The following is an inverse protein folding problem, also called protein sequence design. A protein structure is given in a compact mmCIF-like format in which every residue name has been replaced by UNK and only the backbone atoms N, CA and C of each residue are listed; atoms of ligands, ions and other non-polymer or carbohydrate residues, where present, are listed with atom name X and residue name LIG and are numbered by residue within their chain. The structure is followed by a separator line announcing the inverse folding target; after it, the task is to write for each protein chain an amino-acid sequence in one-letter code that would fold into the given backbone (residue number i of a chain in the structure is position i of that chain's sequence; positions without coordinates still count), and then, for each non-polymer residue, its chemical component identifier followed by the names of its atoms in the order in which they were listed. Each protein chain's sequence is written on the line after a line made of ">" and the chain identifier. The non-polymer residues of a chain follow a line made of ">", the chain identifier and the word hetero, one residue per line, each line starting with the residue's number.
data_IF_902580818203
#
_entry.id   IF_902580818203
#
_cell.length_a   1.000
_cell.length_b   1.000
_cell.length_c   1.000
_cell.angle_alpha   90.00
_cell.angle_beta   90.00
_cell.angle_gamma   90.00
#
_symmetry.space_group_name_H-M   'P 1'
#
loop_
_entity.id
_entity.type
_entity.pdbx_description
1 polymer ?
#
# COMPACT_ATOMS: atom_id res chain seq x y z
N UNK A 1 -53.99 -0.95 -11.33
CA UNK A 1 -52.51 -1.19 -10.14
C UNK A 1 -52.74 -1.01 -8.83
N UNK A 2 -53.59 -1.18 -8.46
CA UNK A 2 -53.88 -1.69 -6.68
C UNK A 2 -54.55 -3.14 -6.54
N UNK A 3 -54.28 -3.85 -6.84
CA UNK A 3 -54.42 -5.77 -6.52
C UNK A 3 -52.89 -6.35 -5.53
N UNK A 4 -51.73 -5.87 -6.44
CA UNK A 4 -50.34 -6.75 -6.13
C UNK A 4 -49.99 -5.95 -4.22
N UNK A 5 -50.64 -5.20 -3.45
CA UNK A 5 -49.99 -4.37 -2.71
C UNK A 5 -50.55 -5.54 -0.91
N UNK A 6 -51.49 -6.22 -1.42
CA UNK A 6 -52.28 -6.55 -0.24
C UNK A 6 -52.08 -8.17 -0.04
N UNK A 7 -51.23 -9.01 -0.87
CA UNK A 7 -50.82 -10.08 -0.49
C UNK A 7 -49.14 -10.39 0.37
N UNK A 8 -48.70 -8.87 0.67
CA UNK A 8 -47.64 -9.12 1.58
C UNK A 8 -47.70 -8.81 2.80
N UNK A 9 -48.65 -8.19 2.87
CA UNK A 9 -49.11 -7.68 4.45
C UNK A 9 -49.67 -8.69 5.38
N UNK A 10 -50.32 -10.23 4.61
CA UNK A 10 -50.75 -11.35 5.56
C UNK A 10 -49.73 -11.98 5.54
N UNK A 11 -48.67 -11.92 5.13
CA UNK A 11 -47.11 -13.05 5.39
C UNK A 11 -46.77 -12.51 6.80
N UNK A 12 -46.41 -11.50 6.87
CA UNK A 12 -45.26 -10.90 8.00
C UNK A 12 -46.30 -10.81 9.39
N UNK A 13 -47.70 -10.79 9.37
CA UNK A 13 -48.91 -11.09 10.39
C UNK A 13 -49.02 -12.05 10.98
N UNK A 14 -48.88 -13.24 10.55
CA UNK A 14 -49.34 -14.91 11.10
C UNK A 14 -47.35 -14.95 11.72
N UNK A 15 -45.82 -14.71 10.91
CA UNK A 15 -45.18 -15.47 11.82
C UNK A 15 -44.72 -14.45 12.94
N UNK A 16 -45.04 -13.34 12.95
CA UNK A 16 -45.17 -12.58 14.60
C UNK A 16 -45.84 -13.32 15.17
N UNK A 17 -47.28 -13.50 15.17
CA UNK A 17 -47.92 -13.87 16.21
C UNK A 17 -48.04 -15.19 17.11
N UNK A 18 -47.45 -16.03 15.69
CA UNK A 18 -46.37 -17.28 16.15
C UNK A 18 -45.09 -17.35 17.51
N UNK A 19 -44.41 -16.15 17.40
CA UNK A 19 -43.47 -16.13 18.19
C UNK A 19 -43.61 -15.76 19.90
N UNK A 20 -44.81 -14.64 19.86
CA UNK A 20 -45.05 -14.47 21.01
C UNK A 20 -45.88 -15.29 21.92
N UNK A 21 -46.50 -16.62 22.19
CA UNK A 21 -47.35 -17.71 22.39
C UNK A 21 -47.18 -19.22 22.41
N UNK A 22 -45.78 -19.20 22.73
CA UNK A 22 -45.25 -20.54 22.30
C UNK A 22 -43.85 -21.31 23.26
N UNK A 23 -43.76 -21.50 23.88
CA UNK A 23 -42.53 -22.44 24.67
C UNK A 23 -42.33 -23.48 23.60
N UNK A 24 -41.14 -23.07 22.64
CA UNK A 24 -40.86 -23.74 21.36
C UNK A 24 -39.62 -24.36 22.38
N UNK A 25 -40.09 -25.77 22.91
CA UNK A 25 -38.79 -26.26 23.32
C UNK A 25 -37.53 -26.76 22.38
N UNK A 26 -35.98 -27.04 22.68
CA UNK A 26 -35.20 -27.42 22.00
C UNK A 26 -35.49 -28.70 21.48
N UNK A 27 -36.49 -29.67 21.71
CA UNK A 27 -36.94 -31.46 21.07
C UNK A 27 -37.71 -30.86 19.81
N UNK A 28 -38.37 -29.42 19.80
CA UNK A 28 -39.29 -29.41 18.76
C UNK A 28 -38.29 -28.60 17.64
N UNK A 29 -37.52 -27.35 18.18
CA UNK A 29 -36.83 -27.21 16.97
C UNK A 29 -35.34 -28.41 16.58
N UNK A 30 -35.33 -29.38 16.86
CA UNK A 30 -34.21 -30.08 16.46
C UNK A 30 -35.59 -31.02 15.70
N UNK A 31 -36.86 -31.28 15.93
CA UNK A 31 -37.63 -31.65 15.06
C UNK A 31 -38.18 -30.93 13.67
N UNK A 32 -37.64 -29.91 13.47
CA UNK A 32 -38.18 -28.95 12.64
C UNK A 32 -36.69 -28.73 11.91
N UNK A 33 -35.48 -29.08 12.20
CA UNK A 33 -34.69 -28.93 11.45
C UNK A 33 -34.31 -30.12 11.17
N UNK A 34 -34.92 -31.54 11.35
CA UNK A 34 -34.35 -32.85 10.78
C UNK A 34 -35.28 -33.19 9.29
N UNK A 35 -36.25 -32.25 8.90
CA UNK A 35 -37.57 -32.61 7.94
C UNK A 35 -37.01 -31.94 6.79
N UNK A 36 -36.12 -30.39 7.13
CA UNK A 36 -35.95 -29.86 6.11
C UNK A 36 -34.06 -30.23 5.53
N UNK A 37 -33.87 -31.94 5.95
CA UNK A 37 -32.76 -32.70 5.18
C UNK A 37 -33.48 -33.02 4.01
N UNK A 38 -33.10 -32.44 3.22
CA UNK A 38 -33.34 -32.77 1.82
C UNK A 38 -32.45 -33.56 1.28
N UNK A 39 -33.04 -35.02 1.06
CA UNK A 39 -31.90 -35.87 0.64
C UNK A 39 -31.53 -35.62 -0.64
N UNK A 40 -30.42 -34.85 -0.62
CA UNK A 40 -29.32 -34.94 -1.46
C UNK A 40 -28.74 -36.18 -1.82
N UNK A 41 -29.18 -37.12 -2.94
CA UNK A 41 -28.32 -38.00 -3.22
C UNK A 41 -26.76 -37.85 -3.04
N UNK A 42 -26.20 -39.29 -2.54
CA UNK A 42 -24.82 -39.07 -2.55
C UNK A 42 -24.64 -39.46 -3.74
N UNK A 43 -24.62 -38.21 -4.38
CA UNK A 43 -24.14 -38.15 -5.66
C UNK A 43 -23.13 -36.85 -6.13
N UNK A 44 -21.97 -36.66 -5.60
CA UNK A 44 -20.90 -35.87 -5.87
C UNK A 44 -21.33 -34.51 -5.74
N UNK A 45 -21.28 -34.24 -4.45
CA UNK A 45 -20.91 -32.89 -3.50
C UNK A 45 -19.60 -32.84 -3.95
N UNK A 46 -19.30 -32.23 -5.52
CA UNK A 46 -18.24 -31.57 -5.74
C UNK A 46 -17.81 -30.93 -4.92
N UNK A 47 -16.94 -31.57 -4.21
CA UNK A 47 -15.74 -31.10 -2.77
C UNK A 47 -15.60 -29.18 -3.58
N UNK A 48 -15.57 -28.23 -2.83
CA UNK A 48 -15.80 -27.03 -3.68
C UNK A 48 -13.93 -27.22 -3.22
N UNK A 49 -12.88 -26.42 -4.24
CA UNK A 49 -11.45 -26.72 -3.91
C UNK A 49 -11.30 -25.75 -2.67
N UNK A 50 -10.52 -26.37 -1.80
CA UNK A 50 -9.84 -25.43 -0.98
C UNK A 50 -9.90 -23.90 -1.07
N UNK A 51 -9.90 -22.81 -0.65
CA UNK A 51 -9.53 -21.49 -1.25
C UNK A 51 -8.05 -21.60 -1.75
N UNK A 52 -7.86 -21.14 -2.78
CA UNK A 52 -6.60 -20.98 -2.78
C UNK A 52 -5.48 -19.73 -2.30
N UNK A 53 -4.65 -19.70 -1.98
CA UNK A 53 -3.76 -18.87 -0.74
C UNK A 53 -2.24 -18.63 -1.46
N UNK A 54 -1.79 -17.99 -1.08
CA UNK A 54 -0.12 -17.43 -1.34
C UNK A 54 0.37 -18.71 -1.87
N UNK A 55 0.92 -18.80 -3.09
CA UNK A 55 1.52 -19.63 -3.72
C UNK A 55 3.03 -19.22 -4.36
N UNK A 56 3.41 -20.02 -4.76
CA UNK A 56 4.82 -20.14 -5.53
C UNK A 56 4.83 -18.32 -6.82
N UNK A 57 3.62 -18.51 -7.09
CA UNK A 57 3.60 -17.57 -8.62
C UNK A 57 2.33 -16.61 -8.25
N UNK A 58 1.93 -16.42 -6.80
CA UNK A 58 0.93 -15.34 -6.85
C UNK A 58 1.34 -14.01 -5.84
N UNK A 59 0.78 -13.38 -5.59
CA UNK A 59 0.61 -11.68 -4.77
C UNK A 59 1.17 -12.35 -3.47
N UNK A 60 2.49 -11.93 -2.61
CA UNK A 60 1.81 -11.77 -1.00
C UNK A 60 1.59 -10.84 -0.34
N UNK A 61 0.35 -11.09 0.46
CA UNK A 61 0.45 -10.04 1.07
C UNK A 61 1.02 -9.92 2.12
N UNK A 62 1.41 -8.42 2.87
CA UNK A 62 2.65 -7.74 3.67
C UNK A 62 1.87 -6.82 4.07
N UNK A 63 2.70 -6.38 5.47
CA UNK A 63 2.59 -5.42 5.79
C UNK A 63 4.01 -4.75 6.71
N UNK A 64 4.08 -3.58 6.88
CA UNK A 64 5.12 -2.88 7.65
C UNK A 64 5.30 -3.66 8.87
N UNK A 65 6.28 -4.03 9.35
CA UNK A 65 6.60 -4.25 10.93
C UNK A 65 5.85 -3.27 12.09
N UNK A 66 5.81 -2.03 11.83
CA UNK A 66 5.12 -1.09 12.76
C UNK A 66 4.02 -0.92 12.67
N UNK A 67 2.87 -1.91 11.36
CA UNK A 67 1.44 -1.73 11.61
C UNK A 67 0.87 -3.08 12.90
N UNK A 68 1.78 -3.67 12.98
CA UNK A 68 1.73 -4.83 14.60
C UNK A 68 1.03 -4.21 15.43
N UNK A 69 1.84 -2.32 15.51
CA UNK A 69 1.31 -1.57 16.37
C UNK A 69 2.34 -1.47 17.47
N UNK A 70 3.28 -0.21 17.78
CA UNK A 70 4.34 -0.43 18.87
C UNK A 70 4.12 0.61 20.11
N UNK A 71 3.14 1.07 20.15
CA UNK A 71 2.77 1.31 21.04
C UNK A 71 3.82 1.20 22.50
N UNK A 72 4.87 1.87 23.32
CA UNK A 72 5.45 1.42 24.37
C UNK A 72 5.15 0.58 25.52
N UNK A 73 3.89 1.10 25.50
CA UNK A 73 3.38 0.77 26.68
C UNK A 73 2.14 -1.00 26.44
N UNK A 74 2.39 -1.34 24.98
CA UNK A 74 1.62 -2.84 24.75
C UNK A 74 3.16 -3.60 24.58
N UNK A 75 2.51 -4.69 25.31
CA UNK A 75 3.69 -6.35 25.66
C UNK A 75 3.21 -6.95 24.67
N UNK A 76 2.58 -6.84 23.27
CA UNK A 76 2.38 -7.58 22.42
C UNK A 76 3.67 -7.56 21.55
N UNK A 77 4.27 -8.59 20.98
CA UNK A 77 5.09 -8.51 19.56
C UNK A 77 4.33 -7.96 18.72
N UNK A 78 4.71 -6.67 17.72
CA UNK A 78 4.32 -6.27 16.48
C UNK A 78 3.83 -7.81 15.76
N UNK A 79 5.26 -8.33 15.57
CA UNK A 79 5.36 -9.28 15.00
C UNK A 79 4.15 -10.52 14.76
N UNK A 80 4.04 -10.48 16.12
CA UNK A 80 2.60 -11.87 16.66
C UNK A 80 1.53 -11.07 16.23
N UNK A 81 1.04 -9.97 15.88
CA UNK A 81 0.10 -9.66 15.67
C UNK A 81 -0.33 -9.19 14.20
N UNK A 82 0.91 -9.00 13.23
CA UNK A 82 0.70 -9.48 12.27
C UNK A 82 0.40 -10.68 11.80
N UNK A 83 0.69 -11.70 12.50
CA UNK A 83 0.64 -13.11 12.36
C UNK A 83 -0.69 -13.51 12.64
N UNK A 84 -1.17 -13.31 13.13
CA UNK A 84 -2.69 -13.06 13.95
C UNK A 84 -3.76 -12.85 12.67
N UNK A 85 -3.61 -11.78 11.97
CA UNK A 85 -3.88 -11.42 10.95
C UNK A 85 -4.02 -12.35 9.71
N UNK A 86 -3.15 -13.70 9.45
CA UNK A 86 -2.47 -14.41 8.58
C UNK A 86 -1.74 -13.64 7.73
N UNK A 87 -1.06 -12.87 8.12
CA UNK A 87 0.48 -12.39 6.72
C UNK A 87 1.31 -12.86 7.44
N UNK A 88 1.93 -13.07 6.47
CA UNK A 88 3.48 -14.38 6.45
C UNK A 88 4.33 -13.57 6.02
N UNK A 89 4.38 -11.93 5.16
CA UNK A 89 5.43 -11.00 4.59
C UNK A 89 5.35 -9.95 5.26
N UNK A 90 6.58 -9.56 5.93
CA UNK A 90 6.75 -8.21 6.38
C UNK A 90 7.90 -7.11 5.26
N UNK A 91 7.40 -5.84 5.31
CA UNK A 91 8.50 -5.19 5.14
C UNK A 91 9.04 -4.25 6.29
N UNK A 92 10.13 -3.44 5.75
CA UNK A 92 10.93 -2.34 7.06
C UNK A 92 11.12 -0.98 5.99
N UNK A 93 11.53 -0.25 7.00
CA UNK A 93 12.65 0.75 6.59
C UNK A 93 14.32 -0.04 6.96
N UNK A 94 15.15 0.41 5.59
CA UNK A 94 16.05 -0.63 5.86
C UNK A 94 17.41 0.55 6.92
N UNK A 95 18.57 -0.81 7.54
CA UNK A 95 19.28 0.65 8.53
C UNK A 95 20.12 1.55 7.65
N UNK A 96 20.95 2.24 8.13
CA UNK A 96 22.03 3.88 7.46
C UNK A 96 23.09 2.42 6.56
N UNK A 97 22.95 3.10 5.42
CA UNK A 97 24.33 2.35 4.50
C UNK A 97 25.64 2.54 4.54
N UNK A 98 26.42 1.93 4.90
CA UNK A 98 26.17 0.76 3.63
C UNK A 98 25.66 -0.70 4.57
N UNK A 99 24.93 -1.04 4.29
CA UNK A 99 24.12 -2.53 5.08
C UNK A 99 25.11 -3.35 5.63
N UNK A 100 25.44 -3.80 6.85
CA UNK A 100 26.43 -4.61 7.38
C UNK A 100 25.15 -6.06 7.03
N UNK A 101 26.20 -7.13 6.54
CA UNK A 101 25.30 -8.57 6.33
C UNK A 101 25.05 -9.18 7.22
N UNK A 102 25.65 -9.31 8.54
CA UNK A 102 25.63 -9.83 9.65
C UNK A 102 24.01 -9.41 10.31
N UNK A 103 24.29 -8.19 10.56
CA UNK A 103 23.41 -7.08 10.93
C UNK A 103 21.37 -7.49 10.02
N UNK A 104 21.98 -7.63 8.57
CA UNK A 104 20.94 -7.80 7.76
C UNK A 104 20.03 -9.29 7.86
N UNK A 105 21.81 -10.91 8.60
CA UNK A 105 20.95 -11.71 8.49
C UNK A 105 20.64 -11.97 10.26
N UNK A 106 20.89 -11.16 10.85
CA UNK A 106 20.09 -11.01 11.85
C UNK A 106 18.65 -10.67 12.70
N UNK A 107 18.01 -9.28 11.65
CA UNK A 107 17.01 -9.29 11.49
C UNK A 107 16.00 -9.95 10.53
N UNK A 108 16.57 -10.94 9.44
CA UNK A 108 15.32 -11.82 8.86
C UNK A 108 15.79 -12.94 9.80
N UNK A 109 16.64 -13.50 10.34
CA UNK A 109 16.17 -14.46 11.70
C UNK A 109 15.21 -14.08 12.43
N UNK A 110 15.71 -13.20 13.24
CA UNK A 110 14.53 -12.88 13.96
C UNK A 110 13.05 -12.30 13.42
N UNK A 111 12.90 -12.25 12.38
CA UNK A 111 11.65 -12.23 11.74
C UNK A 111 10.92 -13.88 11.22
N UNK A 112 12.24 -14.28 10.60
CA UNK A 112 11.56 -15.68 10.68
C UNK A 112 11.22 -16.83 11.76
N UNK A 113 12.02 -16.37 13.02
CA UNK A 113 11.93 -16.66 14.16
C UNK A 113 10.36 -16.63 14.87
N UNK A 114 9.92 -15.30 14.39
CA UNK A 114 8.45 -15.45 14.86
C UNK A 114 7.33 -15.86 13.37
N UNK A 115 7.63 -16.31 12.56
CA UNK A 115 7.34 -17.52 11.45
C UNK A 115 6.95 -16.39 10.40
N UNK A 116 7.54 -15.59 10.01
CA UNK A 116 7.46 -14.30 8.56
C UNK A 116 8.52 -14.30 7.70
N UNK A 117 8.43 -13.88 6.93
CA UNK A 117 9.09 -13.91 5.90
C UNK A 117 9.52 -11.99 5.76
N UNK A 118 11.13 -11.37 5.87
CA UNK A 118 11.28 -10.17 5.27
C UNK A 118 11.44 -10.33 3.49
N UNK A 119 10.61 -9.91 3.00
CA UNK A 119 10.71 -9.61 1.41
C UNK A 119 10.99 -8.15 1.06
N UNK A 120 10.90 -6.89 1.78
CA UNK A 120 11.12 -5.74 1.33
C UNK A 120 12.07 -4.88 2.07
N UNK A 121 13.30 -4.28 1.92
CA UNK A 121 13.84 -3.22 2.54
C UNK A 121 13.71 -1.78 2.15
N UNK A 122 13.21 -0.57 2.65
CA UNK A 122 13.71 0.66 1.83
C UNK A 122 14.79 1.21 2.22
N UNK A 123 15.46 1.61 1.27
CA UNK A 123 17.28 1.93 1.14
C UNK A 123 17.25 3.50 1.25
N UNK A 124 17.54 4.46 2.15
CA UNK A 124 17.93 5.94 2.14
C UNK A 124 19.44 6.01 2.33
N UNK A 125 19.28 7.62 2.80
CA UNK A 125 21.09 8.02 2.94
C UNK A 125 21.76 8.24 1.64
N UNK A 126 21.19 8.63 0.53
CA UNK A 126 22.27 8.91 -0.11
C UNK A 126 21.71 10.31 -1.33
N UNK A 127 21.12 11.37 -0.69
CA UNK A 127 21.28 12.67 -0.85
C UNK A 127 22.21 13.06 -1.67
N UNK A 128 23.11 13.06 -1.83
CA UNK A 128 24.17 13.42 -2.59
C UNK A 128 23.99 12.84 -4.37
N UNK A 129 23.59 11.43 -3.94
CA UNK A 129 23.44 11.18 -5.22
C UNK A 129 21.86 11.66 -6.17
N UNK A 130 21.19 11.75 -5.23
CA UNK A 130 19.97 12.79 -5.64
C UNK A 130 20.19 13.87 -6.58
N UNK A 131 20.46 14.91 -5.30
CA UNK A 131 20.68 16.29 -6.14
C UNK A 131 22.55 16.04 -6.92
N UNK A 132 23.01 15.31 -7.30
CA UNK A 132 24.13 15.33 -8.19
C UNK A 132 25.26 16.33 -7.41
N UNK A 133 25.01 15.99 -6.36
CA UNK A 133 26.34 17.02 -5.58
C UNK A 133 27.81 16.01 -5.21
N UNK A 134 28.79 16.71 -4.81
CA UNK A 134 29.73 16.53 -4.78
C UNK A 134 29.61 15.13 -2.93
N UNK A 135 30.01 13.89 -3.41
CA UNK A 135 29.63 12.75 -2.50
C UNK A 135 28.74 11.63 -3.15
N UNK A 136 28.23 12.15 -3.96
CA UNK A 136 27.43 11.05 -4.88
C UNK A 136 28.17 9.90 -5.00
N UNK A 137 29.30 9.87 -5.50
CA UNK A 137 29.91 8.22 -5.70
C UNK A 137 30.27 7.30 -4.71
N UNK A 138 30.54 8.17 -3.53
CA UNK A 138 30.41 7.66 -2.36
C UNK A 138 29.58 7.09 -1.49
N UNK A 139 28.42 7.53 -1.98
CA UNK A 139 26.91 7.19 -1.73
C UNK A 139 26.52 5.80 -2.63
N UNK A 140 26.61 6.09 -3.88
CA UNK A 140 26.35 5.06 -4.48
C UNK A 140 27.38 3.59 -4.39
N UNK A 141 28.63 4.10 -4.11
CA UNK A 141 29.35 2.53 -3.51
C UNK A 141 28.68 2.13 -2.24
N UNK A 142 28.05 2.99 -1.47
CA UNK A 142 27.44 2.47 -0.10
C UNK A 142 26.16 2.23 -0.07
N UNK A 143 25.40 2.36 -1.61
CA UNK A 143 23.73 1.59 -1.83
C UNK A 143 24.57 0.23 -2.39
N UNK A 144 25.60 0.49 -3.27
CA UNK A 144 25.29 -1.14 -3.95
C UNK A 144 26.38 -2.16 -3.12
N UNK A 145 27.35 -1.67 -1.92
CA UNK A 145 27.09 -2.31 -0.86
C UNK A 145 26.10 -3.20 -0.25
N UNK A 146 25.34 -2.11 -0.28
CA UNK A 146 23.91 -2.20 0.71
C UNK A 146 23.25 -3.19 -0.14
N UNK A 147 23.35 -3.52 -1.65
CA UNK A 147 22.60 -4.37 -2.17
C UNK A 147 23.05 -5.85 -2.47
N UNK A 148 24.36 -5.42 -2.41
CA UNK A 148 25.30 -6.50 -1.80
C UNK A 148 25.00 -7.58 -0.89
N UNK A 149 24.94 -7.17 -0.03
CA UNK A 149 24.65 -7.26 1.53
C UNK A 149 23.21 -8.15 1.58
N UNK A 150 21.99 -7.36 1.02
CA UNK A 150 20.67 -7.68 0.35
C UNK A 150 20.84 -9.27 -0.19
N UNK A 151 21.35 -9.11 -1.19
CA UNK A 151 21.96 -10.27 -2.06
C UNK A 151 22.25 -11.82 -1.38
N UNK A 152 23.56 -11.21 -0.47
CA UNK A 152 23.80 -12.66 0.44
C UNK A 152 22.87 -13.38 1.47
N UNK A 153 21.93 -12.49 1.62
CA UNK A 153 21.23 -12.82 2.98
C UNK A 153 19.94 -13.05 2.18
N UNK A 154 19.46 -13.47 0.87
CA UNK A 154 18.38 -13.38 0.18
C UNK A 154 17.11 -12.29 0.37
N UNK A 155 16.99 -10.99 0.61
CA UNK A 155 16.60 -9.82 0.30
C UNK A 155 16.19 -9.77 -0.79
N UNK A 156 14.35 -10.11 -1.28
CA UNK A 156 14.25 -10.37 -2.48
C UNK A 156 14.02 -8.24 -3.60
N UNK A 157 13.97 -7.71 -2.68
CA UNK A 157 13.47 -6.44 -2.64
C UNK A 157 14.46 -5.24 -1.95
N UNK A 158 15.12 -4.37 -2.56
CA UNK A 158 15.19 -2.96 -2.16
C UNK A 158 14.17 -2.16 -2.65
N UNK A 159 13.02 -1.38 -1.57
CA UNK A 159 12.99 -0.26 -2.23
C UNK A 159 13.39 0.99 -2.10
N UNK A 160 13.16 2.08 -2.76
CA UNK A 160 13.70 3.35 -2.72
C UNK A 160 13.04 4.29 -3.47
N UNK A 161 13.04 5.96 -3.03
CA UNK A 161 12.54 6.88 -2.94
C UNK A 161 13.60 7.81 -4.28
N UNK A 162 13.02 8.35 -4.95
CA UNK A 162 14.11 9.52 -5.79
C UNK A 162 12.93 11.03 -5.54
N UNK A 163 13.35 11.59 -4.53
CA UNK A 163 12.97 13.21 -4.68
C UNK A 163 14.10 13.73 -4.59
N UNK A 164 13.85 15.17 -4.80
CA UNK A 164 14.72 16.28 -4.84
C UNK A 164 13.66 17.08 -3.35
N UNK A 165 12.62 16.57 -3.29
CA UNK A 165 11.36 16.95 -1.53
C UNK A 165 9.92 16.44 -2.22
N UNK A 166 9.92 15.60 -0.97
CA UNK A 166 8.75 15.43 -1.11
C UNK A 166 7.41 16.19 -0.67
N UNK A 167 6.36 16.18 -1.51
CA UNK A 167 5.51 17.38 -0.73
C UNK A 167 4.21 17.16 -0.47
N UNK A 168 4.67 17.11 0.68
CA UNK A 168 4.29 16.51 2.45
C UNK A 168 3.48 17.29 3.00
N UNK A 169 3.39 18.84 2.94
CA UNK A 169 2.87 20.02 3.18
C UNK A 169 1.35 19.96 2.60
N UNK A 170 1.26 20.02 1.61
CA UNK A 170 -0.29 19.56 0.50
C UNK A 170 -1.28 18.79 1.59
N UNK A 171 -0.53 17.70 2.33
CA UNK A 171 -1.51 16.50 3.04
C UNK A 171 -2.13 17.65 4.04
N UNK A 172 -3.68 16.87 4.57
CA UNK A 172 -4.16 17.32 5.68
C UNK A 172 -5.51 16.26 5.68
N UNK A 173 -6.05 16.26 7.40
CA UNK A 173 -6.90 15.38 7.69
C UNK A 173 -8.67 15.81 7.06
N UNK A 174 -9.11 14.88 6.78
CA UNK A 174 -11.17 15.18 6.27
C UNK A 174 -11.04 13.69 7.22
N UNK A 175 -12.59 14.12 7.66
CA UNK A 175 -13.51 13.03 8.37
C UNK A 175 -14.62 12.58 7.48
N UNK A 176 -15.15 11.56 7.06
CA UNK A 176 -15.79 11.11 6.13
C UNK A 176 -17.62 10.80 6.88
N UNK A 177 -17.93 11.92 6.27
CA UNK A 177 -19.61 12.08 7.10
C UNK A 177 -20.29 10.30 6.40
N UNK A 178 -19.89 10.05 5.75
CA UNK A 178 -20.68 8.47 4.76
C UNK A 178 -20.18 7.52 6.39
N UNK A 179 -19.26 7.30 6.51
CA UNK A 179 -19.21 5.94 7.62
C UNK A 179 -18.50 6.83 8.85
N UNK A 180 -19.34 7.64 9.21
CA UNK A 180 -19.56 8.39 10.90
C UNK A 180 -18.08 8.76 10.90
N UNK A 181 -17.64 8.49 10.39
CA UNK A 181 -15.95 9.86 10.88
C UNK A 181 -14.83 9.18 10.89
N UNK A 182 -15.09 7.74 9.52
CA UNK A 182 -13.17 7.41 9.32
C UNK A 182 -12.82 8.82 8.60
N UNK A 183 -11.65 8.62 8.91
CA UNK A 183 -10.62 9.37 9.14
C UNK A 183 -10.03 9.71 6.91
N UNK A 184 -9.59 10.63 6.65
CA UNK A 184 -9.57 10.52 5.18
C UNK A 184 -8.08 10.99 5.22
N UNK A 185 -6.95 11.11 4.24
CA UNK A 185 -6.12 11.68 4.27
C UNK A 185 -6.34 12.22 2.81
N UNK A 186 -6.01 13.99 2.97
CA UNK A 186 -6.28 14.37 1.94
C UNK A 186 -5.39 15.27 1.07
N UNK A 187 -5.19 15.85 -0.22
CA UNK A 187 -4.08 16.38 -0.55
C UNK A 187 -4.73 17.60 -0.71
N UNK A 188 -4.41 18.83 -1.26
CA UNK A 188 -4.67 20.29 -2.10
C UNK A 188 -3.36 20.71 -2.39
N UNK A 189 -2.97 20.60 -3.26
CA UNK A 189 -2.08 21.54 -4.20
C UNK A 189 -2.19 23.19 -4.37
N UNK A 190 -3.52 23.35 -4.03
CA UNK A 190 -3.82 24.74 -4.25
C UNK A 190 -4.13 25.38 -2.67
N UNK A 191 -3.96 24.66 -1.43
CA UNK A 191 -4.10 25.00 0.01
C UNK A 191 -3.28 25.63 0.49
N UNK A 192 -3.89 26.95 1.30
CA UNK A 192 -3.30 27.45 1.65
C UNK A 192 -2.85 27.09 3.05
N UNK A 193 -1.37 27.97 3.75
CA UNK A 193 -0.66 27.18 4.88
C UNK A 193 -1.46 28.26 5.95
N UNK A 194 -1.95 27.27 6.72
CA UNK A 194 -2.34 28.42 8.11
C UNK A 194 -2.48 27.44 9.39
N UNK A 195 -2.78 27.45 10.40
CA UNK A 195 -2.74 26.93 11.70
C UNK A 195 -4.23 25.47 11.54
N UNK A 196 -3.96 24.42 11.98
CA UNK A 196 -4.58 23.26 11.86
C UNK A 196 -4.60 22.61 10.24
N UNK A 197 -4.25 23.16 9.14
CA UNK A 197 -4.50 22.19 8.10
C UNK A 197 -2.64 21.60 8.01
N UNK A 198 -1.84 21.67 8.60
CA UNK A 198 -0.78 21.00 8.51
C UNK A 198 -0.74 20.15 8.88
N UNK A 199 0.33 18.81 7.95
CA UNK A 199 0.62 17.76 8.28
C UNK A 199 1.94 17.55 8.14
N UNK A 200 2.50 16.59 8.14
CA UNK A 200 3.97 16.50 7.40
C UNK A 200 4.44 16.93 7.04
N UNK A 201 5.93 17.93 7.51
CA UNK A 201 6.66 19.04 6.86
C UNK A 201 6.16 20.65 7.84
N UNK A 202 7.13 21.03 8.63
CA UNK A 202 6.99 22.38 9.34
C UNK A 202 7.19 22.75 8.05
N UNK A 203 6.01 23.92 8.01
CA UNK A 203 6.03 25.20 6.93
C UNK A 203 6.87 25.93 8.37
N UNK A 204 8.20 26.31 7.28
CA UNK A 204 8.65 27.39 8.28
C UNK A 204 8.12 28.81 8.56
N UNK A 205 9.13 29.32 9.32
CA UNK A 205 8.40 30.83 9.61
C UNK A 205 7.94 31.66 8.90
N UNK A 206 6.96 32.76 8.48
CA UNK A 206 6.88 33.01 7.05
C UNK A 206 6.13 32.44 6.52
N UNK A 207 5.85 31.06 5.61
CA UNK A 207 5.29 30.11 4.83
C UNK A 207 4.10 30.31 5.32
N UNK A 208 3.04 30.39 6.67
CA UNK A 208 1.53 30.34 6.76
C UNK A 208 0.86 30.33 5.93
N UNK A 209 1.08 31.30 5.30
CA UNK A 209 0.23 32.58 4.44
C UNK A 209 0.13 31.84 2.63
N UNK A 210 1.57 31.52 2.36
CA UNK A 210 2.06 30.71 1.18
C UNK A 210 0.89 29.41 0.67
N UNK A 211 1.18 29.40 -0.67
CA UNK A 211 -0.17 28.11 -1.06
C UNK A 211 1.05 27.40 -1.33
N UNK A 212 0.34 26.21 -1.23
CA UNK A 212 1.58 25.02 -1.36
C UNK A 212 2.58 24.88 -2.37
N UNK A 213 1.97 25.08 -3.50
CA UNK A 213 2.53 25.05 -5.04
C UNK A 213 3.75 26.35 -4.97
N UNK A 214 3.28 27.72 -4.08
CA UNK A 214 4.32 28.47 -4.25
C UNK A 214 5.37 28.25 -3.31
N UNK A 215 5.54 27.54 -2.72
CA UNK A 215 6.34 27.34 -1.60
C UNK A 215 7.74 27.23 -2.14
N UNK A 216 8.85 28.36 -1.56
CA UNK A 216 10.18 28.51 -1.81
C UNK A 216 10.76 26.84 -1.67
N UNK A 217 12.04 26.95 -2.26
CA UNK A 217 12.85 26.02 -2.29
C UNK A 217 13.58 25.54 -0.69
N UNK A 218 13.98 24.34 -0.19
CA UNK A 218 15.03 24.32 1.12
C UNK A 218 16.09 24.51 1.22
N UNK A 219 16.66 25.57 1.49
CA UNK A 219 18.17 26.18 1.54
C UNK A 219 19.36 25.22 1.10
N UNK A 220 18.86 23.70 1.89
CA UNK A 220 19.67 22.59 1.98
C UNK A 220 19.63 22.07 0.76
N UNK A 221 18.20 21.27 0.05
CA UNK A 221 17.80 21.03 -1.06
C UNK A 221 17.70 21.49 -2.11
N UNK A 222 17.62 22.97 -2.33
CA UNK A 222 17.48 23.46 -3.63
C UNK A 222 16.46 23.58 -4.33
N UNK A 223 16.20 23.61 -6.01
CA UNK A 223 14.73 23.49 -6.84
C UNK A 223 15.57 23.02 -8.04
N UNK A 224 15.72 21.74 -8.23
CA UNK A 224 15.88 20.79 -9.49
C UNK A 224 15.20 20.44 -10.72
N UNK A 225 15.33 20.72 -11.54
CA UNK A 225 14.51 20.61 -13.05
C UNK A 225 14.68 19.16 -13.33
N UNK A 226 13.31 19.22 -13.97
CA UNK A 226 13.07 17.94 -14.31
C UNK A 226 14.33 16.87 -15.28
N UNK A 227 15.02 17.53 -16.09
CA UNK A 227 16.28 17.35 -16.50
C UNK A 227 17.47 16.80 -15.80
N UNK A 228 17.40 17.55 -14.32
CA UNK A 228 18.79 17.19 -13.49
C UNK A 228 18.14 16.15 -13.01
N UNK A 229 17.28 16.35 -12.72
CA UNK A 229 16.45 14.59 -11.58
C UNK A 229 17.18 13.35 -12.61
N UNK A 230 16.65 13.83 -14.13
CA UNK A 230 16.69 12.23 -14.80
C UNK A 230 18.06 11.95 -15.22
N UNK A 231 19.01 12.96 -15.26
CA UNK A 231 20.43 12.83 -15.34
C UNK A 231 20.98 12.01 -14.20
N UNK A 232 20.70 12.39 -13.07
CA UNK A 232 21.41 12.10 -11.68
C UNK A 232 20.66 11.21 -11.59
N UNK A 233 19.64 10.18 -11.65
CA UNK A 233 19.05 8.92 -11.72
C UNK A 233 19.68 7.78 -12.81
N UNK A 234 19.71 8.12 -13.94
CA UNK A 234 20.67 7.99 -14.90
C UNK A 234 21.67 7.45 -14.50
N UNK A 235 22.53 8.63 -14.11
CA UNK A 235 24.13 8.06 -13.23
C UNK A 235 23.74 6.89 -12.54
N UNK A 236 23.32 7.00 -11.41
CA UNK A 236 22.76 6.05 -10.24
C UNK A 236 22.23 4.95 -10.81
N UNK A 237 21.43 4.47 -11.70
CA UNK A 237 20.88 3.59 -12.47
C UNK A 237 21.84 2.66 -12.78
N UNK A 238 22.78 3.34 -13.83
CA UNK A 238 23.70 2.56 -14.61
C UNK A 238 25.06 2.20 -13.89
N UNK A 239 24.76 2.47 -12.44
CA UNK A 239 26.20 1.72 -11.74
C UNK A 239 25.39 0.64 -10.63
N UNK A 240 24.08 1.31 -10.48
CA UNK A 240 23.41 0.00 -9.44
C UNK A 240 22.51 -1.01 -10.11
N UNK A 241 22.22 -1.06 -10.72
CA UNK A 241 21.55 -2.15 -11.48
C UNK A 241 22.29 -3.02 -11.67
N UNK A 242 23.09 -2.84 -12.15
CA UNK A 242 24.13 -4.41 -12.54
C UNK A 242 24.54 -4.75 -11.35
N UNK A 243 24.98 -4.17 -10.22
CA UNK A 243 25.25 -5.17 -8.87
C UNK A 243 24.06 -5.62 -8.56
N UNK A 244 23.04 -4.97 -8.95
CA UNK A 244 21.63 -5.65 -7.85
C UNK A 244 21.29 -6.61 -8.77
N UNK A 245 21.60 -6.42 -9.97
CA UNK A 245 21.03 -7.73 -10.96
C UNK A 245 22.02 -9.10 -10.49
N UNK A 246 23.82 -8.69 -10.66
CA UNK A 246 24.57 -10.22 -10.09
C UNK A 246 24.06 -10.39 -8.62
N UNK A 247 23.90 -9.66 -7.77
CA UNK A 247 23.46 -10.36 -6.17
C UNK A 247 21.72 -10.72 -6.66
N UNK A 248 20.97 -10.78 -7.60
CA UNK A 248 19.34 -11.15 -7.48
C UNK A 248 18.70 -10.17 -7.31
N UNK A 249 18.66 -9.30 -6.55
CA UNK A 249 18.17 -8.29 -6.05
C UNK A 249 17.28 -7.43 -6.46
N UNK A 250 15.75 -7.03 -6.74
CA UNK A 250 15.32 -6.05 -7.32
C UNK A 250 15.43 -4.87 -6.72
N UNK A 251 15.20 -3.62 -7.39
CA UNK A 251 14.75 -2.69 -6.69
C UNK A 251 13.92 -2.08 -7.79
N UNK A 252 12.66 -1.19 -6.01
CA UNK A 252 11.76 -1.08 -6.63
C UNK A 252 11.79 1.11 -6.31
N UNK A 253 11.96 1.64 -7.63
CA UNK A 253 11.31 2.73 -7.22
C UNK A 253 10.35 3.35 -6.68
N UNK A 254 10.27 4.02 -5.65
CA UNK A 254 8.77 4.76 -5.35
C UNK A 254 7.87 5.58 -6.13
N UNK A 255 6.60 5.88 -6.36
CA UNK A 255 6.88 6.91 -7.38
C UNK A 255 6.58 8.44 -6.55
N UNK A 256 6.43 9.58 -6.72
CA UNK A 256 6.36 10.43 -6.20
C UNK A 256 4.58 10.47 -5.29
N UNK A 257 4.80 10.05 -4.39
CA UNK A 257 4.15 10.74 -3.41
C UNK A 257 3.60 12.03 -2.38
N UNK A 258 2.91 12.84 -2.63
CA UNK A 258 1.91 12.79 -3.92
C UNK A 258 2.54 13.49 -4.96
N UNK A 259 1.69 12.81 -6.45
CA UNK A 259 2.50 13.01 -7.93
C UNK A 259 2.11 14.52 -8.20
N UNK A 260 2.48 15.81 -7.14
CA UNK A 260 2.54 17.30 -7.23
C UNK A 260 3.53 17.27 -8.13
N UNK A 261 2.76 18.43 -9.83
CA UNK A 261 3.83 18.75 -10.95
C UNK A 261 4.86 19.56 -10.07
N UNK A 262 5.44 20.45 -9.13
CA UNK A 262 6.31 20.90 -8.78
C UNK A 262 6.30 20.43 -6.85
N UNK A 263 7.08 20.40 -6.27
CA UNK A 263 7.55 20.38 -4.84
C UNK A 263 8.21 21.49 -4.33
N UNK A 264 8.63 22.60 -3.71
CA UNK A 264 9.03 23.03 -3.63
C UNK A 264 10.29 23.25 -4.56
N UNK A 265 9.89 23.85 -5.88
CA UNK A 265 10.44 24.61 -7.00
C UNK A 265 11.23 23.08 -7.35
N UNK A 266 10.99 22.14 -7.24
CA UNK A 266 11.66 21.07 -7.57
C UNK A 266 10.71 19.65 -8.53
N UNK A 267 11.27 19.32 -9.81
CA UNK A 267 9.90 18.90 -10.45
C UNK A 267 10.48 16.82 -10.35
N UNK A 268 9.15 16.27 -10.54
CA UNK A 268 9.42 15.00 -10.03
C UNK A 268 9.39 13.95 -11.12
N UNK A 269 10.13 13.38 -11.32
CA UNK A 269 10.04 12.12 -12.17
C UNK A 269 9.80 11.37 -11.99
N UNK A 270 9.06 11.13 -11.00
CA UNK A 270 7.86 9.96 -11.00
C UNK A 270 6.50 10.39 -10.67
N UNK A 271 6.08 11.32 -11.35
CA UNK A 271 5.04 12.50 -11.27
C UNK A 271 4.16 11.82 -12.24
N UNK A 272 4.47 10.59 -12.84
CA UNK A 272 3.74 10.93 -14.42
C UNK A 272 4.03 8.93 -15.22
N UNK A 273 2.91 8.48 -15.33
CA UNK A 273 3.15 6.82 -16.30
C UNK A 273 3.92 6.99 -16.72
N UNK A 274 4.60 8.42 -17.89
CA UNK A 274 5.46 8.11 -18.46
C UNK A 274 6.90 8.26 -18.27
N UNK A 275 7.27 9.05 -16.85
CA UNK A 275 8.37 9.02 -16.25
C UNK A 275 8.62 7.46 -15.82
N UNK A 276 7.72 6.74 -15.33
CA UNK A 276 7.23 5.22 -14.86
C UNK A 276 8.36 4.32 -16.09
N UNK A 277 7.52 4.58 -17.50
CA UNK A 277 8.11 4.23 -18.90
C UNK A 277 9.56 4.05 -18.68
N UNK A 278 10.04 5.48 -18.88
CA UNK A 278 11.28 6.01 -18.98
C UNK A 278 12.24 5.47 -18.55
N UNK A 279 11.79 5.47 -16.72
CA UNK A 279 12.45 4.53 -15.88
C UNK A 279 13.31 3.57 -16.08
N UNK A 280 12.39 2.31 -16.72
CA UNK A 280 12.61 1.12 -16.88
C UNK A 280 13.48 0.97 -18.40
N UNK A 281 13.45 1.81 -18.86
CA UNK A 281 13.85 1.75 -19.89
C UNK A 281 15.37 1.99 -20.11
N UNK A 282 15.86 3.05 -19.16
CA UNK A 282 17.32 3.40 -18.85
C UNK A 282 18.35 2.47 -18.52
N UNK A 283 18.20 1.50 -18.17
CA UNK A 283 18.71 0.49 -18.05
C UNK A 283 17.76 -1.09 -18.37
N UNK A 284 17.40 -1.74 -18.91
CA UNK A 284 16.72 -2.63 -19.40
C UNK A 284 17.00 -4.20 -18.51
N UNK A 285 16.81 -4.30 -17.74
CA UNK A 285 17.25 -5.33 -16.31
C UNK A 285 15.36 -5.25 -15.75
N UNK A 286 15.11 -7.00 -15.34
CA UNK A 286 14.01 -6.62 -14.13
C UNK A 286 14.52 -6.50 -12.68
N UNK A 287 15.30 -5.89 -12.47
CA UNK A 287 16.05 -5.23 -11.32
C UNK A 287 15.72 -3.72 -11.37
N UNK A 288 15.49 -3.38 -12.25
CA UNK A 288 15.01 -1.86 -12.40
C UNK A 288 13.66 -1.68 -12.82
N UNK A 289 12.94 -2.03 -11.72
CA UNK A 289 12.01 -1.92 -11.47
C UNK A 289 10.70 -0.90 -10.35
N UNK A 290 9.68 -0.88 -10.86
CA UNK A 290 8.91 0.19 -9.92
C UNK A 290 7.79 -0.41 -8.73
N UNK A 291 8.09 0.10 -7.93
CA UNK A 291 6.71 0.45 -6.69
C UNK A 291 5.48 0.39 -7.63
N UNK A 292 4.44 -0.58 -7.42
CA UNK A 292 3.06 0.01 -8.47
C UNK A 292 2.35 0.47 -7.42
N UNK A 293 2.06 2.04 -7.70
CA UNK A 293 0.78 2.55 -6.31
C UNK A 293 -0.35 2.45 -7.15
N UNK A 294 -1.26 1.89 -6.50
CA UNK A 294 -2.48 2.14 -7.33
C UNK A 294 -3.58 3.33 -7.11
N UNK A 295 -2.92 3.87 -6.25
CA UNK A 295 -3.21 4.88 -5.19
C UNK A 295 -2.95 6.49 -6.59
N UNK A 296 -1.52 6.48 -5.99
CA UNK A 296 -0.80 7.65 -7.32
C UNK A 296 -1.01 7.28 -8.25
N UNK A 297 -1.06 6.05 -9.01
CA UNK A 297 -1.64 5.82 -10.12
C UNK A 297 -3.25 6.61 -10.39
N UNK A 298 -4.22 6.78 -9.64
CA UNK A 298 -5.66 6.84 -9.88
C UNK A 298 -5.08 8.65 -9.43
N UNK A 299 -4.28 9.18 -8.53
CA UNK A 299 -4.24 10.36 -7.95
C UNK A 299 -3.57 11.24 -9.75
N UNK A 300 -2.62 10.94 -10.01
CA UNK A 300 -2.28 10.99 -11.65
C UNK A 300 -3.32 11.00 -12.98
N UNK A 301 -4.90 10.65 -12.42
CA UNK A 301 -5.89 10.74 -13.21
C UNK A 301 -5.86 9.30 -14.58
N UNK A 302 -5.00 8.92 -14.09
CA UNK A 302 -4.29 7.31 -14.81
C UNK A 302 -5.69 6.18 -14.49
N UNK A 303 -5.49 5.28 -15.55
CA UNK A 303 -6.24 3.45 -14.96
C UNK A 303 -4.99 2.67 -14.33
N UNK A 304 -5.15 2.29 -13.25
CA UNK A 304 -4.23 1.11 -12.56
C UNK A 304 -4.64 0.21 -13.02
N UNK A 305 -5.57 -0.41 -13.80
CA UNK A 305 -5.54 -1.62 -14.28
C UNK A 305 -4.71 -1.60 -15.60
N UNK A 306 -5.22 -0.59 -16.28
CA UNK A 306 -3.93 -0.70 -17.63
C UNK A 306 -2.46 -0.27 -17.80
N UNK A 307 -2.19 0.65 -16.40
CA UNK A 307 -0.75 1.02 -15.60
C UNK A 307 -0.21 -0.69 -15.44
N UNK A 308 -0.97 -1.18 -14.17
CA UNK A 308 -0.65 -2.62 -13.53
C UNK A 308 -0.44 -3.64 -15.09
N UNK A 309 -1.18 -3.69 -15.87
CA UNK A 309 -1.05 -4.68 -17.06
C UNK A 309 0.58 -4.34 -18.19
N UNK A 310 0.17 -3.11 -18.04
CA UNK A 310 1.61 -2.61 -18.59
C UNK A 310 3.08 -3.04 -18.03
N UNK A 311 3.33 -2.87 -16.78
CA UNK A 311 4.45 -2.74 -16.01
C UNK A 311 4.31 -4.52 -15.46
N UNK A 312 3.72 -4.94 -15.48
CA UNK A 312 3.31 -6.55 -15.23
C UNK A 312 3.59 -6.97 -16.06
N UNK A 313 3.14 -7.10 -17.27
CA UNK A 313 3.46 -7.86 -18.82
C UNK A 313 4.86 -8.18 -18.85
N UNK A 314 5.89 -6.95 -18.27
CA UNK A 314 7.46 -7.24 -18.54
C UNK A 314 8.39 -7.29 -17.72
N UNK A 315 7.61 -7.85 -16.42
CA UNK A 315 7.97 -7.88 -15.53
C UNK A 315 8.83 -6.59 -14.34
N UNK A 316 8.30 -5.68 -14.67
CA UNK A 316 8.44 -4.64 -13.65
C UNK A 316 8.20 -3.81 -13.02
N UNK A 317 6.90 -4.71 -12.65
CA UNK A 317 6.50 -4.54 -10.59
C UNK A 317 7.78 -5.03 -9.75
N UNK A 318 8.07 -4.57 -9.07
CA UNK A 318 8.88 -5.04 -7.87
C UNK A 318 8.12 -4.86 -6.67
N UNK A 319 7.40 -4.41 -6.35
CA UNK A 319 6.87 -4.17 -5.35
C UNK A 319 5.52 -3.26 -5.77
N UNK A 320 4.26 -3.40 -4.65
CA UNK A 320 2.94 -3.05 -4.81
C UNK A 320 2.39 -2.43 -3.30
N UNK A 321 1.86 -1.24 -3.79
CA UNK A 321 1.09 -0.29 -2.79
C UNK A 321 -0.41 -0.40 -3.19
N UNK A 322 -1.17 -1.56 -2.38
CA UNK A 322 -2.73 -1.96 -2.97
C UNK A 322 -3.67 -0.67 -2.13
N UNK A 323 -3.74 0.57 -2.64
CA UNK A 323 -4.37 1.77 -1.81
C UNK A 323 -5.51 1.93 -2.76
N UNK A 324 -6.39 2.86 -1.85
CA UNK A 324 -7.35 3.34 -2.68
C UNK A 324 -7.89 4.93 -2.81
N UNK A 325 -8.39 5.52 -3.81
CA UNK A 325 -8.13 6.86 -3.61
C UNK A 325 -9.54 7.54 -3.99
N UNK A 326 -10.08 8.74 -3.61
CA UNK A 326 -11.16 9.60 -4.61
C UNK A 326 -10.37 10.93 -5.39
N UNK A 327 -10.54 11.52 -6.06
CA UNK A 327 -9.97 11.98 -7.13
C UNK A 327 -10.42 13.28 -7.58
N UNK A 328 -10.79 14.44 -7.23
CA UNK A 328 -11.27 15.39 -7.67
C UNK A 328 -11.14 16.53 -8.78
N UNK A 329 -9.31 16.19 -8.49
CA UNK A 329 -8.43 17.11 -9.90
C UNK A 329 -7.50 16.02 -10.11
N UNK A 330 -7.52 15.64 -10.68
CA UNK A 330 -5.42 14.73 -11.02
C UNK A 330 -4.62 15.66 -10.34
N UNK A 331 -3.56 14.96 -9.83
CA UNK A 331 -2.65 15.80 -9.69
C UNK A 331 -2.62 17.12 -8.13
N UNK A 332 -3.56 17.64 -8.18
CA UNK A 332 -3.99 18.21 -7.53
C UNK A 332 -4.75 18.36 -6.41
N UNK A 333 -6.02 17.99 -6.43
CA UNK A 333 -7.11 17.42 -5.08
C UNK A 333 -7.82 16.05 -5.24
N UNK A 334 -7.47 15.25 -4.34
CA UNK A 334 -7.56 13.89 -4.26
C UNK A 334 -7.88 13.62 -2.91
N UNK A 335 -8.67 12.84 -2.41
CA UNK A 335 -8.45 11.70 -0.95
C UNK A 335 -8.25 10.74 -0.35
N UNK A 336 -7.58 9.78 -0.08
CA UNK A 336 -6.98 8.57 0.35
C UNK A 336 -7.99 8.00 0.96
N UNK A 337 -9.15 7.04 1.00
CA UNK A 337 -10.15 6.67 1.68
C UNK A 337 -10.01 5.08 1.93
N UNK A 338 -11.08 4.68 2.46
CA UNK A 338 -11.06 3.26 2.65
C UNK A 338 -10.59 2.38 1.46
N UNK A 339 -10.33 1.13 1.19
CA UNK A 339 -9.63 0.71 0.16
C UNK A 339 -10.79 -0.04 -0.83
N UNK A 340 -11.87 0.15 0.11
CA UNK A 340 -13.31 -0.37 -0.66
C UNK A 340 -14.05 0.89 -1.30
N UNK A 341 -13.64 1.67 -0.66
CA UNK A 341 -14.21 3.21 -1.02
C UNK A 341 -14.20 3.94 -2.07
N UNK A 342 -12.98 3.99 -2.76
CA UNK A 342 -12.84 4.51 -3.59
C UNK A 342 -12.99 4.19 -5.11
N UNK A 343 -12.35 4.66 -6.24
CA UNK A 343 -12.55 4.56 -7.40
C UNK A 343 -11.37 3.41 -7.99
N UNK A 344 -10.76 3.27 -7.81
CA UNK A 344 -9.76 2.11 -7.83
C UNK A 344 -10.90 0.59 -8.49
N UNK A 345 -10.57 0.05 -9.29
CA UNK A 345 -10.86 -1.10 -9.25
C UNK A 345 -10.09 -2.46 -8.92
N UNK A 346 -10.05 -2.49 -7.27
CA UNK A 346 -9.35 -3.51 -6.70
C UNK A 346 -9.17 -4.98 -7.42
N UNK A 347 -9.83 -5.30 -7.34
CA UNK A 347 -9.95 -6.90 -7.98
C UNK A 347 -9.55 -7.06 -9.41
N UNK A 348 -9.89 -6.17 -10.64
CA UNK A 348 -9.10 -6.07 -12.19
C UNK A 348 -7.91 -5.53 -11.54
N UNK A 349 -7.10 -5.23 -10.18
CA UNK A 349 -5.62 -4.79 -10.45
C UNK A 349 -5.21 -6.19 -9.69
N UNK A 350 -5.80 -6.48 -8.71
CA UNK A 350 -5.21 -8.16 -8.27
C UNK A 350 -5.59 -9.35 -9.31
N UNK A 351 -6.55 -9.14 -10.47
CA UNK A 351 -6.33 -9.75 -11.48
C UNK A 351 -5.34 -9.70 -12.37
N UNK A 352 -4.91 -8.97 -12.81
CA UNK A 352 -3.81 -8.25 -13.52
C UNK A 352 -2.45 -8.80 -12.71
N UNK A 353 -1.69 -8.95 -11.76
CA UNK A 353 -1.23 -9.24 -10.28
C UNK A 353 -1.54 -10.64 -10.91
N UNK A 354 -2.05 -11.67 -10.75
CA UNK A 354 -2.20 -12.90 -10.73
C UNK A 354 -2.33 -13.78 -12.28
N UNK A 355 -2.96 -12.94 -12.75
CA UNK A 355 -2.67 -13.12 -13.94
C UNK A 355 -1.12 -13.38 -14.79
N UNK A 356 -0.10 -12.08 -14.53
CA UNK A 356 1.13 -12.07 -15.06
C UNK A 356 1.98 -12.66 -13.98
N UNK A 357 1.40 -13.34 -12.98
CA UNK A 357 2.27 -14.39 -12.26
C UNK A 357 2.90 -13.14 -11.10
N UNK A 358 2.88 -12.50 -10.77
CA UNK A 358 3.82 -11.61 -9.84
C UNK A 358 3.77 -12.22 -8.68
N UNK A 359 4.85 -12.77 -8.38
CA UNK A 359 5.33 -13.34 -7.04
C UNK A 359 5.86 -12.53 -6.04
N UNK A 360 6.01 -11.32 -5.44
CA UNK A 360 6.12 -10.28 -4.66
C UNK A 360 4.88 -9.83 -3.70
N UNK A 361 5.63 -8.82 -3.10
CA UNK A 361 4.68 -8.30 -1.73
C UNK A 361 3.49 -7.36 -2.63
N UNK A 362 2.43 -7.29 -2.14
CA UNK A 362 1.66 -6.42 -1.98
C UNK A 362 1.44 -5.89 -0.78
N UNK A 363 1.78 -4.39 -0.25
CA UNK A 363 1.14 -4.22 0.90
C UNK A 363 -0.44 -2.95 0.52
N UNK A 364 -0.91 -3.51 1.81
CA UNK A 364 -2.22 -2.65 1.22
C UNK A 364 -2.13 -1.89 2.52
N UNK A 365 -1.48 -0.60 1.99
CA UNK A 365 -0.74 0.74 2.99
C UNK A 365 -1.94 1.46 3.36
N UNK A 366 -1.71 2.93 3.98
CA UNK A 366 -2.54 4.26 3.72
C UNK A 366 -3.70 3.72 4.91
N UNK A 367 -4.00 2.78 5.84
CA UNK A 367 -5.16 2.93 6.76
C UNK A 367 -5.85 3.70 7.37
N UNK A 368 -7.34 3.93 6.87
CA UNK A 368 -7.73 4.69 7.41
C UNK A 368 -8.50 4.74 8.91
N UNK A 369 -8.08 5.97 9.50
CA UNK A 369 -8.83 6.03 11.16
C UNK A 369 -9.68 5.79 11.46
N UNK A 370 -10.02 4.53 12.41
CA UNK A 370 -11.09 3.87 12.65
C UNK A 370 -11.25 4.67 14.33
N UNK A 371 -12.40 4.51 15.17
CA UNK A 371 -12.70 5.67 16.07
C UNK A 371 -11.63 4.57 17.36
N UNK A 372 -11.70 2.99 16.86
CA UNK A 372 -11.05 2.02 17.78
C UNK A 372 -9.86 2.49 17.70
N UNK A 373 -8.74 2.39 16.70
CA UNK A 373 -7.95 2.96 16.46
C UNK A 373 -6.93 4.40 17.42
N UNK A 374 -8.15 5.45 17.21
CA UNK A 374 -8.20 7.01 17.60
C UNK A 374 -7.98 6.34 19.18
N UNK A 375 -8.77 5.71 19.58
CA UNK A 375 -9.26 5.73 21.59
C UNK A 375 -7.64 5.02 21.68
N UNK A 376 -6.87 3.94 21.01
CA UNK A 376 -6.00 4.01 21.58
C UNK A 376 -4.60 4.08 21.02
N UNK A 377 -4.19 5.56 20.61
CA UNK A 377 -3.11 6.48 20.01
C UNK A 377 -2.39 5.92 19.21
N UNK A 378 -3.16 4.85 18.11
CA UNK A 378 -2.68 4.57 17.19
C UNK A 378 -3.06 4.68 16.21
N UNK A 379 -2.84 5.60 15.81
CA UNK A 379 -3.11 6.34 14.35
C UNK A 379 -1.34 6.05 13.74
N UNK A 380 -1.70 6.23 12.20
CA UNK A 380 -0.84 6.31 11.84
C UNK A 380 -0.02 7.35 11.59
N UNK A 381 1.05 7.54 11.43
CA UNK A 381 1.99 8.79 10.68
C UNK A 381 1.22 9.97 9.55
N UNK A 382 0.15 9.59 9.39
CA UNK A 382 -0.55 10.35 8.49
C UNK A 382 -1.80 11.09 8.61
N UNK A 383 -2.28 12.12 8.45
CA UNK A 383 -3.71 12.68 8.76
C UNK A 383 -4.62 11.57 8.47
N UNK A 384 -5.69 11.38 9.31
CA UNK A 384 -6.56 10.68 9.16
C UNK A 384 -6.15 9.23 9.12
N UNK A 385 -4.83 8.82 9.21
CA UNK A 385 -4.05 7.36 9.78
C UNK A 385 -4.50 6.62 10.31
N UNK A 386 -4.87 5.68 9.84
CA UNK A 386 -5.13 3.95 11.08
C UNK A 386 -4.60 3.36 11.63
N UNK A 387 -4.81 2.53 12.40
CA UNK A 387 -3.95 1.55 13.17
C UNK A 387 -3.93 -0.03 12.98
N UNK A 388 -4.06 -0.78 13.97
CA UNK A 388 -4.25 -1.91 13.39
C UNK A 388 -5.68 -2.55 13.54
N UNK A 389 -6.80 -1.94 14.26
CA UNK A 389 -7.58 -2.51 13.82
C UNK A 389 -7.88 -1.97 11.83
N UNK A 390 -7.81 -1.05 11.22
CA UNK A 390 -7.47 -0.90 9.93
C UNK A 390 -7.08 -1.59 9.09
N UNK A 391 -5.48 -1.87 9.69
CA UNK A 391 -4.88 -2.74 8.81
C UNK A 391 -5.69 -4.34 8.53
N UNK A 392 -6.40 -4.55 9.31
CA UNK A 392 -7.20 -5.98 10.15
C UNK A 392 -7.94 -6.12 8.80
N UNK A 393 -8.77 -4.69 8.39
CA UNK A 393 -9.97 -4.92 7.03
C UNK A 393 -9.08 -5.03 5.99
N UNK A 394 -8.08 -3.97 5.83
CA UNK A 394 -7.74 -3.91 4.63
C UNK A 394 -6.94 -5.15 4.07
N UNK A 395 -6.33 -6.15 4.84
CA UNK A 395 -5.53 -7.37 4.58
C UNK A 395 -6.60 -8.04 4.66
N UNK A 396 -8.00 -7.92 4.98
CA UNK A 396 -9.40 -9.03 4.85
C UNK A 396 -9.40 -8.85 3.51
N UNK A 397 -9.62 -7.13 3.11
CA UNK A 397 -10.46 -6.92 1.90
C UNK A 397 -8.97 -7.30 0.54
N UNK A 398 -7.89 -7.14 0.81
CA UNK A 398 -6.61 -7.57 -0.14
C UNK A 398 -6.76 -8.77 -0.25
N UNK A 399 -6.95 -9.87 0.92
CA UNK A 399 -7.27 -11.20 0.74
C UNK A 399 -8.23 -11.85 -0.14
N UNK A 400 -9.24 -11.17 -0.02
CA UNK A 400 -10.99 -11.55 -0.61
C UNK A 400 -10.91 -11.07 -2.14
N UNK A 401 -10.08 -10.07 -2.28
CA UNK A 401 -9.74 -9.79 -4.04
C UNK A 401 -8.66 -11.22 -4.22
N UNK A 402 -7.61 -11.31 -4.14
CA UNK A 402 -7.09 -12.17 -4.21
C UNK A 402 -7.31 -13.64 -4.12
N UNK A 403 -8.28 -14.47 -3.42
CA UNK A 403 -8.97 -15.45 -3.73
C UNK A 403 -9.82 -15.35 -4.95
N UNK A 404 -10.69 -14.22 -5.12
CA UNK A 404 -11.45 -14.37 -5.92
C UNK A 404 -10.63 -13.95 -7.47
N UNK A 405 -9.56 -13.50 -7.15
CA UNK A 405 -8.79 -13.47 -8.90
C UNK A 405 -8.09 -14.94 -9.13
N UNK A 406 -7.55 -15.43 -7.94
CA UNK A 406 -7.03 -17.14 -8.08
C UNK A 406 -7.87 -17.68 -8.70
N UNK A 407 -9.51 -17.42 -8.43
CA UNK A 407 -10.45 -18.27 -9.10
C UNK A 407 -11.36 -17.70 -10.30
N UNK A 408 -10.10 -16.71 -10.99
CA UNK A 408 -11.32 -16.39 -11.96
C UNK A 408 -10.14 -16.17 -12.97
N UNK A 409 -9.32 -16.90 -13.03
CA UNK A 409 -7.81 -16.90 -13.91
C UNK A 409 -7.45 -18.19 -14.11
#
# INVERSE_FOLDING_TARGET
>A
MAIASRRLKTAYSIWWVTFMNGKISRRSLMQTASVAAFAASPGDAATMPAPRFEGKDTPKIALAIGDGGSAQSDPVDPLRRIRQLGVEWVLSGGPPIPWDEARLKEQMDRVKAAGLNLGNLMITGFNNAIYGRPGRDEEIEKVIASVQAAGKVGLPVVEYNWYAHRATEGYFDEIDDVRTGVGWTSFDYELARGPGHQYMGAVREGEASIKFRDLPPLPNEGAHSLKEMWETITYFLKKVIPEAEKAGVRLALHPNDPPAPISRGSQQIMGSVDGWKHLIEIVKSPSNGITFDCGVTREMGENPVEVCTYFASRDRINHVHFRNVKVTKPYERYSEVMIDEGENNMFLVMKELVKHKYPREIYPEHPRALDYDRERGRIGGYPGGGGYASFAFQVGYARAMMQAALMSV
#
